data_IF_911777586648
#
_entry.id   IF_911777586648
#
_cell.length_a   1.000
_cell.length_b   1.000
_cell.length_c   1.000
_cell.angle_alpha   90.00
_cell.angle_beta   90.00
_cell.angle_gamma   90.00
#
_symmetry.space_group_name_H-M   'P 1'
#
loop_
_entity.id
_entity.type
_entity.pdbx_description
1 polymer ?
#
# COMPACT_ATOMS: atom_id res chain seq x y z
N UNK A 1 -19.80 -17.66 25.30
CA UNK A 1 -20.33 -18.93 24.24
C UNK A 1 -19.10 -19.07 22.87
N UNK A 2 -18.92 -20.58 23.04
CA UNK A 2 -17.76 -20.76 21.83
C UNK A 2 -18.67 -20.12 20.61
N UNK A 3 -18.34 -19.63 19.73
CA UNK A 3 -18.40 -19.58 18.46
C UNK A 3 -18.11 -20.75 17.37
N UNK A 4 -18.90 -21.74 17.42
CA UNK A 4 -18.57 -22.93 16.53
C UNK A 4 -17.92 -22.79 15.51
N UNK A 5 -16.73 -23.22 15.03
CA UNK A 5 -15.89 -22.81 13.98
C UNK A 5 -16.55 -24.38 13.00
N UNK A 6 -16.63 -23.75 11.68
CA UNK A 6 -17.08 -24.89 10.79
C UNK A 6 -15.78 -25.56 9.48
N UNK A 7 -15.69 -26.33 9.63
CA UNK A 7 -14.43 -26.73 8.65
C UNK A 7 -15.15 -26.76 7.30
N UNK A 8 -14.10 -26.26 6.18
CA UNK A 8 -13.68 -25.93 4.98
C UNK A 8 -14.27 -27.25 4.17
N UNK A 9 -13.95 -28.60 5.00
CA UNK A 9 -14.08 -29.38 4.43
C UNK A 9 -15.49 -29.84 4.38
N UNK A 10 -16.28 -29.62 5.29
CA UNK A 10 -17.61 -29.97 5.53
C UNK A 10 -19.04 -29.14 4.59
N UNK A 11 -18.34 -28.10 3.92
CA UNK A 11 -18.61 -27.35 3.23
C UNK A 11 -18.12 -27.71 1.64
N UNK A 12 -17.24 -27.61 1.52
CA UNK A 12 -16.48 -27.85 0.07
C UNK A 12 -15.95 -26.32 -0.57
N UNK A 13 -14.94 -26.50 -1.02
CA UNK A 13 -14.67 -25.08 -1.45
C UNK A 13 -15.57 -24.36 -2.30
N UNK A 14 -15.71 -25.00 -3.71
CA UNK A 14 -16.90 -24.63 -4.27
C UNK A 14 -17.94 -23.86 -3.87
N UNK A 15 -18.79 -24.90 -3.09
CA UNK A 15 -20.07 -24.06 -1.94
C UNK A 15 -19.35 -22.76 -0.73
N UNK A 16 -18.25 -22.44 -0.72
CA UNK A 16 -18.06 -21.55 0.26
C UNK A 16 -18.03 -20.54 -0.82
N UNK A 17 -17.68 -20.81 -1.95
CA UNK A 17 -16.86 -19.59 -2.76
C UNK A 17 -18.13 -19.33 -3.15
N UNK A 18 -19.00 -19.92 -3.39
CA UNK A 18 -21.14 -19.12 -3.71
C UNK A 18 -21.31 -18.75 -2.70
N UNK A 19 -21.07 -18.96 -1.44
CA UNK A 19 -21.94 -18.50 -0.24
C UNK A 19 -21.29 -16.91 -0.19
N UNK A 20 -19.88 -17.08 -0.10
CA UNK A 20 -18.88 -15.79 0.03
C UNK A 20 -19.16 -14.46 -0.94
N UNK A 21 -19.72 -15.23 -2.08
CA UNK A 21 -20.85 -13.99 -3.16
C UNK A 21 -22.08 -13.45 -2.40
N UNK A 22 -22.75 -13.80 -2.21
CA UNK A 22 -24.22 -13.62 -1.92
C UNK A 22 -23.91 -12.69 -1.13
N UNK A 23 -25.17 -12.07 -1.76
CA UNK A 23 -25.41 -10.55 -0.52
C UNK A 23 -24.33 -9.54 -1.24
N UNK A 24 -22.74 -9.84 -1.21
CA UNK A 24 -22.11 -9.16 -1.87
C UNK A 24 -22.27 -7.99 -2.88
N UNK A 25 -23.31 -8.23 -4.22
CA UNK A 25 -23.42 -7.36 -5.47
C UNK A 25 -22.45 -7.36 -6.59
N UNK A 26 -21.58 -9.13 -6.10
CA UNK A 26 -20.65 -9.64 -7.33
C UNK A 26 -20.77 -11.14 -7.82
N UNK A 27 -20.54 -10.91 -8.87
CA UNK A 27 -20.61 -12.42 -9.44
C UNK A 27 -18.77 -13.02 -9.75
N UNK A 28 -18.29 -14.38 -8.92
CA UNK A 28 -17.50 -15.12 -8.83
C UNK A 28 -16.94 -15.00 -10.55
N UNK A 29 -15.91 -14.40 -11.53
CA UNK A 29 -15.43 -14.18 -12.44
C UNK A 29 -14.71 -15.08 -12.40
N UNK A 30 -14.38 -16.76 -13.27
CA UNK A 30 -13.17 -17.10 -13.37
C UNK A 30 -11.98 -16.55 -14.21
N UNK A 31 -12.61 -15.31 -15.41
CA UNK A 31 -11.75 -15.18 -16.65
C UNK A 31 -12.73 -13.54 -16.59
N UNK A 32 -12.02 -12.58 -16.17
CA UNK A 32 -12.16 -11.02 -16.50
C UNK A 32 -11.85 -10.54 -17.61
N UNK A 33 -12.67 -9.72 -18.16
CA UNK A 33 -12.68 -9.36 -19.79
C UNK A 33 -12.98 -7.97 -19.09
N UNK A 34 -12.41 -6.88 -19.51
CA UNK A 34 -11.63 -5.61 -19.56
C UNK A 34 -12.44 -5.33 -20.77
N UNK A 35 -13.28 -4.64 -20.95
CA UNK A 35 -14.40 -4.42 -22.37
C UNK A 35 -13.96 -2.90 -22.89
N UNK A 36 -13.39 -2.09 -22.01
CA UNK A 36 -12.34 -0.92 -22.20
C UNK A 36 -11.79 -0.53 -23.34
N UNK A 37 -11.82 0.31 -23.82
CA UNK A 37 -11.10 1.01 -24.68
C UNK A 37 -9.51 1.23 -24.54
N UNK A 38 -8.89 0.98 -24.24
CA UNK A 38 -7.50 1.65 -23.63
C UNK A 38 -6.16 0.82 -23.85
N UNK A 39 -5.39 1.20 -22.85
CA UNK A 39 -4.12 0.63 -22.39
C UNK A 39 -4.53 0.25 -21.00
N UNK A 40 -4.50 -1.37 -20.68
CA UNK A 40 -5.13 -2.46 -19.75
C UNK A 40 -3.52 -2.51 -18.91
N UNK A 41 -3.41 -2.12 -17.91
CA UNK A 41 -2.00 -2.49 -16.56
C UNK A 41 -2.46 -3.47 -15.68
N UNK A 42 -2.24 -4.15 -15.24
CA UNK A 42 -1.93 -5.16 -14.41
C UNK A 42 -1.12 -5.30 -13.03
N UNK A 43 -1.54 -5.38 -11.77
CA UNK A 43 -0.37 -5.22 -10.59
C UNK A 43 -0.57 -6.62 -10.11
N UNK A 44 0.30 -7.27 -9.41
CA UNK A 44 0.64 -8.67 -8.94
C UNK A 44 1.06 -8.47 -7.06
N UNK A 45 0.76 -9.32 -6.21
CA UNK A 45 1.15 -9.40 -4.50
C UNK A 45 0.88 -10.42 -4.33
N UNK A 46 2.13 -11.04 -3.86
CA UNK A 46 1.73 -12.31 -2.61
C UNK A 46 2.04 -11.62 -1.13
N UNK A 47 1.11 -12.01 -0.29
CA UNK A 47 1.34 -11.54 0.99
C UNK A 47 1.65 -13.31 1.88
N UNK A 48 2.43 -13.47 2.63
CA UNK A 48 2.76 -14.71 3.23
C UNK A 48 2.71 -14.54 5.05
N UNK A 49 1.83 -15.65 5.46
CA UNK A 49 2.07 -15.47 6.84
C UNK A 49 3.59 -15.52 7.69
N UNK A 50 3.38 -14.93 8.24
CA UNK A 50 4.95 -14.84 9.48
C UNK A 50 5.87 -13.81 8.52
N UNK A 51 5.83 -13.60 6.87
CA UNK A 51 7.01 -12.80 6.90
C UNK A 51 6.23 -10.86 6.27
N UNK A 52 4.65 -11.05 5.72
CA UNK A 52 3.84 -9.72 5.38
C UNK A 52 2.57 -9.65 6.13
N UNK A 53 2.70 -10.65 7.29
CA UNK A 53 1.37 -10.20 8.35
C UNK A 53 1.55 -11.32 9.31
N UNK A 54 1.61 -11.06 10.81
CA UNK A 54 1.00 -12.11 12.04
C UNK A 54 0.04 -12.22 12.43
N UNK A 55 -0.47 -13.23 12.09
CA UNK A 55 -2.13 -13.18 12.53
C UNK A 55 -2.96 -13.16 14.09
N UNK A 56 -1.31 -13.32 14.97
CA UNK A 56 -1.54 -13.07 16.30
C UNK A 56 -2.25 -11.56 16.69
N UNK A 57 -1.37 -10.75 16.00
CA UNK A 57 -2.01 -9.25 15.93
C UNK A 57 -2.82 -8.52 14.52
N UNK A 58 -2.92 -9.39 13.88
CA UNK A 58 -3.31 -8.72 12.21
C UNK A 58 -5.33 -9.20 12.43
N UNK A 59 -6.04 -8.60 12.40
CA UNK A 59 -7.36 -9.67 12.75
C UNK A 59 -7.58 -9.86 10.85
N UNK A 60 -8.42 -10.98 10.79
CA UNK A 60 -8.14 -11.24 8.91
C UNK A 60 -9.19 -10.66 8.04
N UNK A 61 -10.27 -9.67 8.86
CA UNK A 61 -10.69 -8.47 8.38
C UNK A 61 -10.13 -7.58 7.70
N UNK A 62 -9.51 -7.14 8.71
CA UNK A 62 -8.06 -6.00 8.04
C UNK A 62 -7.30 -6.12 6.98
N UNK A 63 -6.68 -7.69 7.37
CA UNK A 63 -5.95 -8.31 6.64
C UNK A 63 -6.42 -8.53 4.67
N UNK A 64 -7.41 -8.21 4.91
CA UNK A 64 -8.23 -8.96 3.54
C UNK A 64 -8.60 -7.45 2.81
N UNK A 65 -8.68 -6.27 3.70
CA UNK A 65 -9.22 -5.09 3.43
C UNK A 65 -8.01 -4.55 2.51
N UNK A 66 -6.41 -4.45 3.34
CA UNK A 66 -5.59 -4.53 2.87
C UNK A 66 -4.75 -5.24 1.91
N UNK A 67 -4.85 -6.67 1.85
CA UNK A 67 -4.65 -6.89 0.53
C UNK A 67 -4.99 -6.37 -0.82
N UNK A 68 -6.34 -6.13 -0.51
CA UNK A 68 -7.03 -5.10 -2.08
C UNK A 68 -6.20 -3.94 -1.90
N UNK A 69 -6.10 -3.49 -1.14
CA UNK A 69 -5.32 -2.12 -1.37
C UNK A 69 -4.10 -2.12 -2.03
N UNK A 70 -3.19 -3.20 -1.30
CA UNK A 70 -1.71 -3.95 -2.39
C UNK A 70 -1.58 -4.05 -3.47
N UNK A 71 -2.77 -4.12 -4.04
CA UNK A 71 -2.79 -4.56 -5.58
C UNK A 71 -3.46 -3.23 -6.24
N UNK A 72 -4.78 -2.48 -5.76
CA UNK A 72 -5.14 -1.40 -6.07
C UNK A 72 -4.27 -0.38 -6.50
N UNK A 73 -3.13 -0.45 -4.88
CA UNK A 73 -2.43 1.10 -5.15
C UNK A 73 -0.95 1.34 -6.46
N UNK A 74 -1.00 0.31 -7.01
CA UNK A 74 0.37 -0.12 -8.03
C UNK A 74 -1.01 0.58 -8.78
N UNK A 75 -2.18 0.07 -9.59
CA UNK A 75 -3.10 0.94 -10.51
C UNK A 75 -3.22 2.17 -10.26
N UNK A 76 -3.63 2.55 -9.27
CA UNK A 76 -3.46 4.14 -9.14
C UNK A 76 -2.17 5.00 -9.29
N UNK A 77 -1.21 4.00 -8.96
CA UNK A 77 -0.10 5.37 -9.01
C UNK A 77 0.55 5.41 -10.43
N UNK A 78 -0.27 4.44 -11.79
CA UNK A 78 0.03 4.62 -12.70
C UNK A 78 -0.89 5.16 -13.49
N UNK A 79 -2.01 6.34 -12.54
CA UNK A 79 -2.90 7.19 -13.17
C UNK A 79 -4.20 6.57 -13.33
N UNK A 80 -4.21 5.12 -13.43
CA UNK A 80 -5.99 4.35 -14.10
C UNK A 80 -6.41 4.10 -12.57
N UNK A 81 -7.80 3.47 -12.87
CA UNK A 81 -8.84 3.42 -12.30
C UNK A 81 -8.78 2.19 -11.77
N UNK A 82 -8.40 1.40 -10.94
CA UNK A 82 -8.96 -0.28 -10.41
C UNK A 82 -10.22 -1.00 -11.30
N UNK A 83 -10.24 -1.71 -11.77
CA UNK A 83 -11.14 -2.20 -12.08
C UNK A 83 -12.08 -4.18 -11.93
N UNK A 84 -11.06 -4.83 -11.72
CA UNK A 84 -11.10 -5.66 -11.11
C UNK A 84 -9.60 -5.75 -9.92
N UNK A 85 -10.24 -7.14 -9.06
CA UNK A 85 -9.12 -7.80 -8.22
C UNK A 85 -9.96 -9.35 -8.54
N UNK A 86 -8.73 -10.31 -8.07
CA UNK A 86 -8.36 -11.78 -8.15
C UNK A 86 -7.69 -11.72 -6.78
N UNK A 87 -8.69 -12.86 -6.29
CA UNK A 87 -7.84 -12.96 -5.03
C UNK A 87 -7.53 -14.76 -5.16
N UNK A 88 -6.52 -15.38 -4.40
CA UNK A 88 -6.09 -16.83 -4.64
C UNK A 88 -5.84 -16.87 -2.99
N UNK A 89 -6.27 -17.78 -2.50
CA UNK A 89 -5.92 -18.16 -1.21
C UNK A 89 -5.45 -19.99 -0.94
N UNK A 90 -4.27 -19.79 -0.39
CA UNK A 90 -3.74 -20.87 -0.32
C UNK A 90 -3.74 -20.92 1.39
N UNK A 91 -4.86 -22.35 1.94
CA UNK A 91 -5.44 -22.34 3.37
C UNK A 91 -5.07 -23.64 4.06
N UNK A 92 -4.55 -23.65 5.07
CA UNK A 92 -4.41 -24.76 5.74
C UNK A 92 -5.44 -24.94 6.49
N UNK A 93 -5.06 -26.40 7.13
CA UNK A 93 -6.49 -27.19 7.82
C UNK A 93 -7.14 -26.36 8.92
N UNK A 94 -5.94 -25.18 9.68
CA UNK A 94 -6.25 -24.44 10.86
C UNK A 94 -7.73 -23.38 10.84
N UNK A 95 -7.79 -22.92 9.24
CA UNK A 95 -8.68 -22.20 8.87
C UNK A 95 -10.11 -22.79 8.56
N UNK A 96 -10.89 -22.33 9.17
CA UNK A 96 -12.01 -22.37 8.96
C UNK A 96 -13.37 -21.65 8.57
N UNK A 97 -14.49 -21.59 8.11
CA UNK A 97 -15.32 -21.09 7.20
C UNK A 97 -15.51 -19.35 7.56
N UNK A 98 -15.44 -19.19 8.64
CA UNK A 98 -15.58 -17.98 9.38
C UNK A 98 -14.56 -17.15 9.30
N UNK A 99 -13.54 -17.55 9.54
CA UNK A 99 -11.59 -16.82 9.23
C UNK A 99 -12.02 -16.49 7.72
N UNK A 100 -12.43 -17.70 6.44
CA UNK A 100 -12.37 -16.90 5.34
C UNK A 100 -13.32 -16.11 5.18
N UNK A 101 -14.52 -15.80 5.75
CA UNK A 101 -15.49 -15.08 5.68
C UNK A 101 -15.26 -13.63 5.61
N UNK A 102 -14.14 -13.52 7.25
CA UNK A 102 -13.87 -12.55 7.88
C UNK A 102 -12.91 -11.85 6.79
N UNK A 103 -12.00 -12.15 6.13
CA UNK A 103 -10.98 -11.56 5.44
C UNK A 103 -12.04 -11.58 4.08
N UNK A 104 -12.55 -11.98 3.48
CA UNK A 104 -13.46 -11.97 2.38
C UNK A 104 -14.12 -10.10 2.77
N UNK A 105 -14.95 -10.37 3.72
CA UNK A 105 -15.86 -9.13 4.18
C UNK A 105 -14.62 -8.07 3.75
N UNK A 106 -13.67 -8.16 4.26
CA UNK A 106 -12.50 -7.15 4.15
C UNK A 106 -12.37 -6.29 2.87
N UNK A 107 -11.83 -7.82 2.17
CA UNK A 107 -11.90 -7.56 0.68
C UNK A 107 -12.83 -7.00 -0.49
N UNK A 108 -14.21 -7.42 0.06
CA UNK A 108 -15.45 -6.49 -1.00
C UNK A 108 -15.92 -5.06 -0.13
N UNK A 109 -15.03 -4.65 1.07
CA UNK A 109 -15.22 -3.59 1.84
C UNK A 109 -14.61 -2.66 0.84
N UNK A 110 -13.38 -2.95 0.51
CA UNK A 110 -12.30 -2.14 -0.11
C UNK A 110 -12.88 -2.15 -2.01
N UNK A 111 -13.02 -3.34 -2.56
CA UNK A 111 -13.80 -3.42 -3.23
C UNK A 111 -15.17 -2.40 -3.51
N UNK A 112 -16.17 -2.73 -2.83
CA UNK A 112 -17.00 -1.31 -2.84
C UNK A 112 -16.57 -0.30 -2.75
N UNK A 113 -15.28 0.36 -1.75
CA UNK A 113 -15.40 1.52 -1.56
C UNK A 113 -14.59 1.83 -2.56
N UNK A 114 -14.01 1.36 -3.43
CA UNK A 114 -13.20 1.54 -4.94
C UNK A 114 -13.70 1.66 -6.25
N UNK A 115 -14.68 1.03 -5.73
CA UNK A 115 -15.84 0.94 -7.26
C UNK A 115 -15.46 -0.15 -8.20
N UNK A 116 -14.57 -0.91 -7.07
CA UNK A 116 -14.44 -2.34 -8.60
C UNK A 116 -15.61 -3.11 -8.98
N UNK A 117 -14.99 -3.14 -10.34
CA UNK A 117 -16.29 -3.99 -11.20
C UNK A 117 -16.15 -5.47 -11.21
N UNK A 118 -15.39 -5.81 -10.95
CA UNK A 118 -15.14 -7.34 -11.36
C UNK A 118 -14.26 -8.21 -10.03
N UNK A 119 -15.12 -9.09 -9.47
CA UNK A 119 -14.28 -9.95 -8.51
C UNK A 119 -14.08 -11.23 -8.73
N UNK A 120 -12.91 -12.17 -8.59
CA UNK A 120 -12.51 -13.11 -8.49
C UNK A 120 -12.08 -13.83 -7.55
N UNK A 121 -12.48 -15.08 -6.98
CA UNK A 121 -12.13 -16.00 -5.39
C UNK A 121 -12.02 -16.96 -5.82
N UNK A 122 -10.12 -17.89 -5.78
CA UNK A 122 -10.25 -18.93 -5.83
C UNK A 122 -9.42 -19.71 -4.42
N UNK A 123 -9.98 -20.27 -3.96
CA UNK A 123 -9.05 -21.69 -2.86
C UNK A 123 -8.77 -22.57 -2.91
N UNK A 124 -7.72 -23.05 -2.28
CA UNK A 124 -6.30 -24.24 -2.51
C UNK A 124 -5.82 -24.25 -1.16
N UNK A 125 -5.95 -25.35 -1.02
CA UNK A 125 -5.07 -26.54 0.34
C UNK A 125 -3.78 -25.74 0.22
N UNK A 126 -3.43 -25.58 1.46
CA UNK A 126 -2.13 -25.13 1.72
C UNK A 126 -1.45 -25.97 2.70
N UNK A 127 -0.26 -26.21 2.89
CA UNK A 127 0.68 -27.01 4.15
C UNK A 127 1.16 -25.96 4.88
N UNK A 128 1.39 -24.71 4.43
CA UNK A 128 2.16 -23.99 5.20
C UNK A 128 1.49 -22.69 5.72
N UNK A 129 0.29 -22.57 6.68
CA UNK A 129 -0.23 -21.26 7.13
C UNK A 129 -1.08 -20.75 5.38
N UNK A 130 -1.64 -19.25 6.02
CA UNK A 130 -2.00 -18.82 4.93
C UNK A 130 -1.15 -18.50 3.84
N UNK A 131 -1.42 -18.42 2.40
CA UNK A 131 -1.22 -17.47 1.66
C UNK A 131 -1.52 -16.87 0.55
N UNK A 132 -1.66 -15.72 0.40
CA UNK A 132 -2.70 -14.58 -0.30
C UNK A 132 -1.83 -13.91 -1.61
N UNK A 133 -2.02 -14.96 -2.91
CA UNK A 133 -1.92 -13.97 -4.23
C UNK A 133 -3.21 -13.07 -4.16
N UNK A 134 -3.09 -11.75 -4.91
CA UNK A 134 -3.59 -10.50 -5.45
C UNK A 134 -3.38 -10.21 -6.42
N UNK A 135 -4.08 -10.23 -7.65
CA UNK A 135 -4.09 -8.90 -8.73
C UNK A 135 -5.28 -8.33 -8.92
N UNK A 136 -4.66 -7.06 -9.51
CA UNK A 136 -5.64 -5.79 -9.87
C UNK A 136 -5.57 -5.45 -11.44
N UNK A 137 -6.11 -5.03 -12.05
CA UNK A 137 -6.44 -4.71 -13.64
C UNK A 137 -6.99 -2.60 -13.83
N UNK A 138 -6.30 -2.26 -13.76
CA UNK A 138 -7.33 -0.92 -14.62
C UNK A 138 -6.23 -0.68 -16.11
N UNK A 139 -7.90 0.30 -16.43
CA UNK A 139 -7.35 0.52 -18.02
C UNK A 139 -7.86 1.98 -17.56
N UNK A 140 -6.60 2.98 -18.65
CA UNK A 140 -6.68 4.07 -19.15
C UNK A 140 -6.72 4.76 -20.34
N UNK A 141 -7.69 5.32 -20.87
CA UNK A 141 -7.85 5.89 -22.26
C UNK A 141 -6.16 6.26 -23.36
N UNK A 142 -5.96 5.50 -24.47
CA UNK A 142 -5.42 6.43 -24.79
C UNK A 142 -4.93 7.95 -25.10
N UNK A 143 -5.73 8.76 -25.42
CA UNK A 143 -5.77 10.18 -25.37
C UNK A 143 -5.31 10.71 -23.70
N UNK A 144 -5.88 9.59 -22.95
CA UNK A 144 -4.50 10.56 -21.73
C UNK A 144 -3.24 10.42 -21.32
N UNK A 145 -2.98 8.91 -21.58
CA UNK A 145 -1.63 8.55 -22.00
C UNK A 145 -0.87 9.37 -22.26
N UNK A 146 -1.55 10.01 -23.23
CA UNK A 146 -0.74 10.75 -24.91
C UNK A 146 -0.41 12.15 -24.37
N UNK A 147 -1.16 12.32 -22.92
CA UNK A 147 -0.79 13.70 -22.02
C UNK A 147 -0.16 13.40 -21.40
N UNK A 148 0.79 12.42 -20.98
CA UNK A 148 1.72 12.03 -19.82
C UNK A 148 2.86 12.66 -20.11
N UNK A 149 3.27 13.92 -19.52
CA UNK A 149 5.11 14.33 -20.31
C UNK A 149 6.39 13.29 -19.89
N UNK A 150 7.16 13.16 -20.57
CA UNK A 150 8.54 13.11 -19.94
C UNK A 150 8.83 13.83 -19.33
N UNK A 151 9.64 13.48 -17.66
CA UNK A 151 10.51 13.52 -17.00
C UNK A 151 11.33 14.26 -17.42
N UNK A 152 11.19 15.84 -16.33
CA UNK A 152 12.38 16.39 -16.44
C UNK A 152 12.83 17.15 -15.27
N UNK A 153 14.18 17.06 -15.37
CA UNK A 153 15.14 17.99 -14.24
C UNK A 153 14.43 19.20 -13.67
N UNK A 154 14.33 19.26 -11.89
CA UNK A 154 13.35 20.09 -11.24
C UNK A 154 12.14 19.55 -11.38
N UNK A 155 11.65 18.88 -12.12
CA UNK A 155 9.87 18.36 -11.89
C UNK A 155 9.80 17.88 -10.31
N UNK A 156 8.76 18.48 -9.88
CA UNK A 156 8.28 18.24 -8.20
C UNK A 156 8.35 16.84 -7.46
N UNK A 157 8.79 16.47 -6.84
CA UNK A 157 8.15 15.22 -6.04
C UNK A 157 7.58 15.15 -4.78
N UNK A 158 6.17 14.94 -5.07
CA UNK A 158 5.19 15.47 -4.73
C UNK A 158 4.31 13.58 -3.95
N UNK A 159 4.54 14.01 -2.12
CA UNK A 159 4.20 12.68 -1.52
C UNK A 159 2.52 12.76 -1.12
N UNK A 160 1.64 11.63 -0.90
CA UNK A 160 0.51 12.10 -0.20
C UNK A 160 0.46 11.29 1.20
N UNK A 161 0.16 12.39 1.83
CA UNK A 161 0.14 12.04 3.47
C UNK A 161 1.12 11.91 4.31
N UNK A 162 1.09 11.40 5.68
CA UNK A 162 2.59 10.74 6.73
C UNK A 162 2.80 9.19 5.88
N UNK A 163 4.36 9.63 6.30
CA UNK A 163 5.13 8.26 6.10
C UNK A 163 6.02 7.79 7.68
N UNK A 164 5.96 6.57 7.94
CA UNK A 164 6.57 6.13 8.83
C UNK A 164 5.58 5.50 9.75
N UNK A 165 4.36 5.66 10.01
CA UNK A 165 3.05 5.40 10.75
C UNK A 165 2.92 4.39 11.32
N UNK A 166 2.78 3.35 9.72
CA UNK A 166 2.93 2.02 9.84
C UNK A 166 3.99 1.16 10.42
N UNK A 167 5.04 1.43 10.49
CA UNK A 167 6.24 0.51 10.73
C UNK A 167 6.47 1.17 12.25
N UNK A 168 6.11 2.27 12.81
CA UNK A 168 5.96 2.54 14.11
C UNK A 168 4.80 1.71 14.53
N UNK A 169 3.46 1.10 14.06
CA UNK A 169 2.51 0.57 14.27
C UNK A 169 2.91 -0.94 14.48
N UNK A 170 3.60 -1.26 13.31
CA UNK A 170 4.02 -2.88 13.66
C UNK A 170 4.88 -3.19 14.80
N UNK A 171 5.65 -1.83 15.06
CA UNK A 171 6.42 -1.99 16.61
C UNK A 171 6.10 -1.91 17.58
N UNK A 172 4.65 -1.17 17.60
CA UNK A 172 3.84 -1.35 18.66
C UNK A 172 3.19 -2.33 19.23
N UNK A 173 2.66 -3.18 17.67
CA UNK A 173 2.15 -4.74 17.86
C UNK A 173 2.76 -6.20 18.28
N UNK A 174 4.38 -5.32 18.06
CA UNK A 174 5.56 -6.51 18.32
C UNK A 174 5.80 -6.86 19.17
N UNK A 175 5.66 -5.36 19.54
CA UNK A 175 6.82 -5.60 21.47
C UNK A 175 5.39 -6.11 22.45
N UNK A 176 3.72 -5.31 22.18
CA UNK A 176 2.70 -5.99 22.95
C UNK A 176 2.32 -7.25 22.68
N UNK A 177 2.98 -8.18 21.50
CA UNK A 177 2.94 -9.36 21.10
C UNK A 177 3.96 -10.66 22.37
N UNK A 178 5.27 -9.20 22.45
CA UNK A 178 6.29 -10.11 23.22
C UNK A 178 5.74 -10.03 24.87
N UNK A 179 5.25 -9.00 25.34
CA UNK A 179 4.81 -8.61 26.36
C UNK A 179 3.78 -9.92 27.08
N UNK A 180 2.61 -9.76 25.94
CA UNK A 180 1.69 -10.98 26.22
C UNK A 180 1.91 -12.52 26.25
N UNK A 181 3.26 -12.92 25.76
CA UNK A 181 3.71 -14.23 25.77
C UNK A 181 4.09 -14.26 27.20
N UNK A 182 4.95 -12.91 27.61
CA UNK A 182 5.29 -13.28 29.11
C UNK A 182 4.89 -13.35 30.17
N UNK A 183 3.87 -12.49 30.03
CA UNK A 183 3.18 -11.69 31.44
C UNK A 183 1.50 -12.21 31.44
N UNK A 184 1.39 -13.26 30.58
CA UNK A 184 -0.31 -14.04 30.17
C UNK A 184 -1.21 -13.63 31.40
N UNK A 185 -1.43 -12.56 30.58
CA UNK A 185 -3.37 -12.53 30.56
C UNK A 185 -4.10 -10.92 30.96
N UNK A 186 -2.51 -10.21 30.80
CA UNK A 186 -3.67 -8.81 30.55
C UNK A 186 -3.35 -8.17 29.36
N UNK A 187 -5.13 -8.00 28.88
CA UNK A 187 -5.05 -7.20 28.17
C UNK A 187 -4.26 -5.79 27.55
N UNK A 188 -3.43 -5.71 26.53
CA UNK A 188 -2.47 -4.22 26.53
C UNK A 188 -3.32 -2.85 26.51
N UNK A 189 -3.51 -1.69 26.77
CA UNK A 189 -4.07 -0.80 26.52
C UNK A 189 -2.90 -0.01 25.53
N UNK A 190 -4.02 -0.05 24.02
CA UNK A 190 -3.20 0.20 22.62
C UNK A 190 -4.04 1.42 22.70
N UNK A 191 -4.65 2.20 23.68
CA UNK A 191 -5.52 2.97 23.50
C UNK A 191 -4.39 4.91 23.11
N UNK A 192 -3.41 4.50 23.61
CA UNK A 192 -2.29 5.91 23.09
C UNK A 192 -1.85 5.27 21.74
N UNK A 193 -1.76 4.50 20.59
CA UNK A 193 -1.22 4.36 19.61
C UNK A 193 -2.60 4.04 18.67
N UNK A 194 -3.80 4.42 18.78
CA UNK A 194 -4.60 3.95 17.88
C UNK A 194 -4.31 4.90 16.39
N UNK A 195 -3.72 5.52 16.29
CA UNK A 195 -3.12 6.43 14.82
C UNK A 195 -2.45 5.73 14.38
N UNK A 196 -1.53 4.82 14.75
CA UNK A 196 -0.13 4.30 14.59
C UNK A 196 -0.83 2.85 14.12
N UNK A 197 -1.99 2.57 15.05
CA UNK A 197 -2.06 0.71 14.68
C UNK A 197 -3.30 1.24 13.23
N UNK A 198 -3.96 1.98 13.05
CA UNK A 198 -5.00 2.54 12.51
C UNK A 198 -4.14 2.74 11.14
N UNK A 199 -2.65 3.00 10.55
CA UNK A 199 -1.91 3.40 9.86
C UNK A 199 -1.42 1.87 9.22
N UNK A 200 -1.28 0.85 10.01
CA UNK A 200 -0.38 -0.54 10.05
C UNK A 200 -1.86 -1.36 9.56
N UNK A 201 -2.91 -1.52 10.65
CA UNK A 201 -3.78 -2.45 10.32
C UNK A 201 -4.78 -2.42 9.22
N UNK A 202 -5.01 -0.56 8.81
CA UNK A 202 -6.47 -0.49 8.01
C UNK A 202 -5.83 1.43 7.20
N UNK A 203 -4.65 0.58 6.75
CA UNK A 203 -4.11 1.83 5.51
C UNK A 203 -5.56 2.56 4.47
N UNK A 204 -5.45 3.62 4.11
CA UNK A 204 -6.58 4.22 3.42
C UNK A 204 -5.78 4.69 2.33
N UNK A 205 -6.22 4.64 0.88
CA UNK A 205 -6.08 4.92 -0.06
C UNK A 205 -7.59 6.44 -0.65
N UNK A 206 -7.45 7.50 -1.10
CA UNK A 206 -8.44 8.00 -1.73
C UNK A 206 -8.71 7.66 -2.51
N UNK A 207 -10.42 7.21 -2.90
CA UNK A 207 -10.31 6.57 -4.25
C UNK A 207 -10.42 7.52 -5.82
N UNK A 208 -10.49 9.00 -5.09
CA UNK A 208 -10.31 10.03 -6.40
C UNK A 208 -9.31 10.26 -6.76
N UNK A 209 -8.00 9.81 -6.47
CA UNK A 209 -6.80 10.31 -6.77
C UNK A 209 -6.38 10.40 -8.41
N UNK A 210 -7.25 9.39 -8.90
CA UNK A 210 -6.89 9.62 -10.73
C UNK A 210 -7.80 11.08 -11.05
N UNK A 211 -9.29 10.92 -10.63
CA UNK A 211 -9.96 11.66 -10.91
C UNK A 211 -9.65 12.93 -10.09
N UNK A 212 -9.45 13.08 -9.55
CA UNK A 212 -8.79 14.66 -9.12
C UNK A 212 -7.56 15.04 -10.03
N UNK A 213 -6.44 14.09 -10.06
CA UNK A 213 -5.20 14.36 -11.73
C UNK A 213 -6.11 14.72 -12.81
N UNK A 214 -6.81 14.35 -13.45
CA UNK A 214 -7.64 14.50 -14.41
C UNK A 214 -8.10 15.77 -14.15
N UNK A 215 -9.32 15.89 -13.24
CA UNK A 215 -9.69 17.16 -12.66
C UNK A 215 -8.78 18.59 -13.27
N UNK A 216 -7.80 18.60 -12.66
CA UNK A 216 -6.67 19.43 -12.51
C UNK A 216 -5.93 19.43 -14.11
N UNK A 217 -6.12 18.99 -15.20
CA UNK A 217 -5.56 18.60 -15.74
C UNK A 217 -4.06 18.24 -15.34
N UNK A 218 -3.70 17.57 -15.33
CA UNK A 218 -2.33 17.39 -14.19
C UNK A 218 -2.13 15.60 -14.31
N UNK A 219 -0.64 15.45 -15.46
CA UNK A 219 -0.57 14.32 -15.94
C UNK A 219 0.72 14.23 -15.11
N UNK A 220 0.90 12.89 -14.07
CA UNK A 220 2.32 12.75 -13.39
C UNK A 220 3.12 12.33 -14.08
N UNK A 221 4.10 12.34 -14.68
CA UNK A 221 5.13 11.82 -15.34
C UNK A 221 5.61 10.55 -14.63
N UNK A 222 5.30 9.68 -13.47
CA UNK A 222 5.50 8.70 -12.51
C UNK A 222 5.03 8.79 -11.26
N UNK A 223 4.75 7.89 -11.15
CA UNK A 223 4.04 7.73 -9.90
C UNK A 223 3.99 6.01 -9.28
N UNK A 224 4.71 5.70 -7.85
CA UNK A 224 4.56 4.83 -7.25
C UNK A 224 4.11 4.79 -5.84
N UNK A 225 3.76 3.78 -5.52
CA UNK A 225 3.04 3.13 -4.46
C UNK A 225 3.67 2.48 -3.28
N UNK A 226 3.75 3.20 -1.99
CA UNK A 226 4.56 2.75 -1.11
C UNK A 226 4.40 1.63 -0.13
N UNK A 227 4.69 0.92 -0.56
CA UNK A 227 4.52 -0.70 0.35
C UNK A 227 6.33 -0.99 0.95
N UNK A 228 7.42 -0.42 0.13
CA UNK A 228 8.69 -0.76 0.61
C UNK A 228 9.53 0.28 1.27
N UNK A 229 8.82 1.32 1.90
CA UNK A 229 9.21 2.16 2.18
C UNK A 229 9.63 3.61 1.33
N UNK A 230 9.59 4.81 1.33
CA UNK A 230 9.85 6.07 0.88
C UNK A 230 10.96 5.67 -0.43
N UNK A 231 12.21 5.50 0.38
CA UNK A 231 13.67 5.23 0.02
C UNK A 231 13.22 4.27 -1.08
N UNK A 232 12.86 2.89 -1.40
CA UNK A 232 12.73 2.60 -2.72
C UNK A 232 11.70 3.02 -3.81
N UNK A 233 10.71 3.58 -3.26
CA UNK A 233 9.75 4.23 -4.22
C UNK A 233 10.54 5.33 -4.85
N UNK A 234 11.97 6.30 -4.14
CA UNK A 234 12.66 6.85 -4.84
C UNK A 234 13.47 6.76 -5.60
N UNK A 235 14.33 5.12 -5.19
CA UNK A 235 15.26 4.30 -6.00
C UNK A 235 14.60 3.96 -7.12
N UNK A 236 13.30 3.53 -7.39
CA UNK A 236 12.42 3.28 -8.57
C UNK A 236 12.06 4.36 -9.27
N UNK A 237 11.80 5.47 -9.04
CA UNK A 237 11.59 6.81 -9.55
C UNK A 237 13.14 6.99 -10.56
N UNK A 238 13.45 6.89 -9.80
CA UNK A 238 15.47 7.21 -10.71
C UNK A 238 16.01 6.73 -11.37
N UNK A 239 15.68 5.22 -11.04
CA UNK A 239 16.14 4.20 -12.16
C UNK A 239 15.06 4.67 -13.71
N UNK A 240 13.43 4.42 -13.59
CA UNK A 240 12.55 4.26 -14.37
C UNK A 240 12.34 6.03 -15.12
N UNK A 241 12.81 6.90 -14.23
CA UNK A 241 13.03 8.46 -15.07
C UNK A 241 14.22 8.57 -15.59
N UNK A 242 15.41 8.04 -15.59
CA UNK A 242 17.42 8.31 -15.93
C UNK A 242 17.47 9.86 -15.51
N UNK A 243 16.49 10.03 -14.01
CA UNK A 243 17.12 11.50 -13.63
C UNK A 243 17.48 11.31 -11.88
N UNK A 244 18.17 12.26 -11.59
CA UNK A 244 18.33 11.58 -10.27
C UNK A 244 17.34 12.34 -8.91
N UNK A 245 17.47 12.15 -8.08
CA UNK A 245 16.47 13.09 -6.65
C UNK A 245 16.61 13.57 -5.94
N UNK A 246 16.47 14.57 -5.44
CA UNK A 246 16.56 15.05 -3.95
C UNK A 246 15.68 15.16 -3.06
N UNK A 247 15.44 14.20 -2.16
CA UNK A 247 14.56 14.57 -0.92
C UNK A 247 14.52 15.64 -0.04
N UNK A 248 13.60 16.16 0.61
CA UNK A 248 14.28 17.24 1.77
C UNK A 248 13.78 16.49 3.04
N UNK A 249 14.55 16.04 3.47
CA UNK A 249 14.06 15.38 5.00
C UNK A 249 12.92 16.81 5.93
N UNK A 250 13.04 17.97 5.84
CA UNK A 250 12.25 18.55 6.86
C UNK A 250 11.11 18.64 5.97
N UNK A 251 10.96 18.28 4.86
CA UNK A 251 9.48 18.31 4.11
C UNK A 251 8.55 17.40 3.92
N UNK A 252 9.24 16.18 4.65
CA UNK A 252 8.97 14.97 4.84
C UNK A 252 7.45 14.56 5.86
N UNK A 253 6.21 14.83 5.30
CA UNK A 253 5.22 14.50 6.40
C UNK A 253 5.50 13.25 7.39
N UNK A 254 5.39 14.29 9.06
CA UNK A 254 5.40 12.96 10.04
C UNK A 254 5.07 13.20 10.99
N UNK A 255 4.02 11.82 11.25
CA UNK A 255 2.89 12.81 12.40
C UNK A 255 3.68 12.39 13.54
N UNK A 256 3.52 13.41 14.56
CA UNK A 256 3.71 13.74 16.19
C UNK A 256 3.59 12.23 16.92
N UNK A 257 2.41 11.71 16.63
CA UNK A 257 2.90 9.95 17.39
C UNK A 257 3.75 9.06 16.57
N UNK A 258 4.37 9.39 15.37
CA UNK A 258 5.31 8.89 14.77
C UNK A 258 6.68 9.48 16.16
N UNK A 259 6.59 10.36 15.59
CA UNK A 259 8.21 10.88 16.34
C UNK A 259 7.98 10.58 18.08
N UNK A 260 7.06 10.32 18.54
CA UNK A 260 6.64 10.02 20.04
C UNK A 260 7.40 8.60 20.38
N UNK A 261 6.46 7.92 19.37
CA UNK A 261 6.82 6.11 19.14
C UNK A 261 8.64 6.08 19.59
N UNK A 262 8.58 6.79 17.85
CA UNK A 262 10.48 6.61 17.50
C UNK A 262 11.32 6.65 19.18
N UNK A 263 11.34 7.84 19.63
CA UNK A 263 11.96 8.29 20.89
C UNK A 263 11.68 7.31 21.78
N UNK A 264 10.36 6.51 22.41
CA UNK A 264 9.62 5.65 23.14
C UNK A 264 10.75 4.59 22.59
N UNK A 265 11.12 3.82 21.84
CA UNK A 265 11.71 2.66 21.20
C UNK A 265 13.55 3.00 21.02
N UNK A 266 13.84 4.24 20.88
CA UNK A 266 15.19 4.67 20.51
C UNK A 266 15.72 4.57 19.39
N UNK A 267 14.41 4.27 18.56
CA UNK A 267 14.51 4.51 17.15
C UNK A 267 15.06 5.96 16.36
N UNK A 268 16.10 5.98 15.11
CA UNK A 268 16.40 6.96 14.45
C UNK A 268 14.81 6.91 13.57
N UNK A 269 14.25 8.19 13.63
CA UNK A 269 13.35 8.09 12.31
C UNK A 269 13.35 7.97 11.37
N UNK A 270 14.53 8.53 10.78
CA UNK A 270 15.11 8.83 9.39
C UNK A 270 15.17 7.52 8.46
N UNK A 271 15.36 6.31 9.55
CA UNK A 271 15.06 5.07 9.26
C UNK A 271 13.66 4.58 9.03
N UNK A 272 12.75 4.68 9.80
CA UNK A 272 11.12 4.46 9.65
C UNK A 272 10.98 5.02 8.31
N UNK A 273 10.83 6.26 8.17
CA UNK A 273 10.52 6.93 6.87
C UNK A 273 11.43 6.32 5.49
N UNK A 274 12.33 6.43 5.86
CA UNK A 274 12.74 5.32 4.61
C UNK A 274 12.58 4.12 4.22
N UNK A 275 12.59 3.53 5.21
CA UNK A 275 12.67 1.71 4.96
C UNK A 275 11.49 0.84 5.71
N UNK A 276 10.71 1.78 6.54
CA UNK A 276 9.57 1.37 7.42
C UNK A 276 8.55 0.36 6.88
N UNK A 277 8.44 0.84 5.86
CA UNK A 277 7.12 0.45 4.51
C UNK A 277 5.92 0.29 4.86
N UNK A 278 4.95 -0.22 4.48
CA UNK A 278 3.80 -0.36 4.75
C UNK A 278 2.61 1.05 4.67
N UNK A 279 3.13 1.65 4.45
CA UNK A 279 2.57 3.11 4.44
C UNK A 279 1.48 3.82 3.59
N UNK A 280 1.13 3.06 2.35
CA UNK A 280 0.01 2.50 1.71
C UNK A 280 0.06 4.25 1.06
N UNK A 281 0.96 4.91 0.70
CA UNK A 281 1.12 6.26 0.08
C UNK A 281 1.90 6.76 -1.09
N UNK A 282 1.59 7.74 -2.07
CA UNK A 282 2.26 7.64 -3.65
C UNK A 282 2.61 8.79 -3.10
N UNK A 283 3.99 8.68 -4.07
CA UNK A 283 5.03 9.84 -4.49
C UNK A 283 4.44 9.68 -5.96
N UNK A 284 4.45 11.16 -6.43
CA UNK A 284 4.16 11.45 -8.04
C UNK A 284 5.35 12.14 -8.41
N UNK A 285 5.77 12.51 -9.72
CA UNK A 285 6.65 13.38 -10.40
C UNK A 285 5.36 14.06 -11.04
N UNK A 286 5.84 15.52 -10.91
CA UNK A 286 4.75 16.63 -11.73
C UNK A 286 5.53 17.65 -12.13
N UNK A 287 5.45 18.19 -13.22
CA UNK A 287 5.95 19.39 -13.86
C UNK A 287 5.81 20.35 -13.28
N UNK A 288 6.78 21.26 -12.99
CA UNK A 288 6.88 22.42 -12.08
C UNK A 288 6.20 23.22 -12.34
N UNK A 289 5.57 23.58 -13.65
CA UNK A 289 4.96 24.57 -13.70
C UNK A 289 2.87 24.30 -13.29
N UNK A 290 3.25 23.37 -12.60
CA UNK A 290 2.15 23.08 -11.68
C UNK A 290 2.10 22.75 -9.91
N UNK A 291 3.13 23.61 -10.01
CA UNK A 291 3.26 24.22 -8.76
C UNK A 291 2.18 24.75 -7.57
N UNK A 292 1.74 25.67 -8.14
CA UNK A 292 0.80 26.53 -7.62
C UNK A 292 -0.86 25.78 -7.76
N UNK A 293 -1.33 24.69 -8.55
CA UNK A 293 -2.11 23.75 -8.71
C UNK A 293 -2.21 22.94 -7.60
N UNK A 294 -0.68 22.14 -7.57
CA UNK A 294 -0.68 21.39 -6.24
C UNK A 294 -0.89 21.94 -4.72
N UNK A 295 -0.54 22.89 -4.54
CA UNK A 295 -0.57 23.84 -3.59
C UNK A 295 -1.87 24.23 -3.25
N UNK A 296 -2.90 24.20 -4.23
CA UNK A 296 -3.83 24.93 -4.24
C UNK A 296 -5.20 24.07 -3.91
N UNK A 297 -5.15 22.78 -4.73
CA UNK A 297 -5.72 21.67 -4.84
C UNK A 297 -5.55 20.80 -4.36
N UNK A 298 -4.77 20.23 -4.26
CA UNK A 298 -3.69 19.09 -3.53
C UNK A 298 -3.03 19.48 -1.74
N UNK A 299 -4.14 19.88 -1.33
CA UNK A 299 -3.58 20.36 0.23
C UNK A 299 -3.19 18.98 1.24
N UNK A 300 -3.52 17.75 1.42
CA UNK A 300 -3.27 16.48 1.19
C UNK A 300 -2.03 15.85 0.32
N UNK A 301 -1.63 16.60 -0.23
CA UNK A 301 0.09 16.25 -1.26
C UNK A 301 1.09 17.23 -0.44
N UNK A 302 2.38 16.98 -0.68
CA UNK A 302 3.36 17.56 0.48
C UNK A 302 4.41 17.17 -1.48
N UNK A 303 5.10 18.38 -1.70
CA UNK A 303 5.84 18.47 -2.23
C UNK A 303 7.80 18.60 -1.48
N UNK A 304 8.10 17.08 -1.33
CA UNK A 304 9.01 16.57 -0.69
C UNK A 304 10.42 17.00 -1.31
N UNK A 305 10.68 16.99 -2.82
CA UNK A 305 11.66 16.69 -3.61
C UNK A 305 11.45 17.19 -4.55
N UNK A 306 12.34 17.17 -5.77
CA UNK A 306 12.46 17.40 -6.96
C UNK A 306 13.25 16.23 -7.67
N UNK A 307 13.03 16.08 -8.88
CA UNK A 307 13.94 15.27 -9.99
C UNK A 307 15.45 16.59 -9.73
N UNK A 308 16.42 15.90 -10.38
CA UNK A 308 18.01 16.31 -10.22
C UNK A 308 18.56 15.89 -11.75
N UNK A 309 19.84 15.96 -12.08
CA UNK A 309 20.94 15.54 -12.62
C UNK A 309 20.69 14.29 -12.42
N UNK A 310 21.37 13.33 -13.47
CA UNK A 310 21.52 11.58 -13.67
C UNK A 310 22.43 11.81 -12.50
N UNK A 311 23.55 12.43 -12.29
CA UNK A 311 24.92 12.33 -11.54
C UNK A 311 24.58 12.80 -10.04
N UNK A 312 23.55 12.63 -9.89
CA UNK A 312 22.93 13.20 -8.24
C UNK A 312 23.10 12.05 -7.88
N UNK A 313 22.61 11.38 -8.38
CA UNK A 313 21.50 10.38 -7.86
C UNK A 313 20.20 10.38 -6.98
N UNK A 314 20.18 9.65 -6.07
CA UNK A 314 19.13 9.26 -5.32
C UNK A 314 19.65 9.84 -3.56
N UNK A 315 19.09 11.24 -3.41
CA UNK A 315 19.77 11.59 -2.05
C UNK A 315 18.69 12.41 -1.11
N UNK A 316 19.11 12.17 0.18
CA UNK A 316 18.06 12.34 1.29
C UNK A 316 18.70 14.02 1.45
N UNK A 317 18.44 15.01 1.52
CA UNK A 317 19.06 16.14 1.91
C UNK A 317 18.53 16.67 3.36
N UNK A 318 19.54 16.92 4.28
CA UNK A 318 19.54 16.87 5.91
C UNK A 318 19.15 18.85 5.90
N UNK A 319 18.39 19.36 6.70
CA UNK A 319 17.92 20.49 7.23
C UNK A 319 19.62 21.36 6.98
N UNK A 320 20.61 20.61 7.37
CA UNK A 320 22.04 21.40 7.47
C UNK A 320 22.68 21.41 6.43
N UNK A 321 22.02 21.01 4.99
CA UNK A 321 21.98 20.85 3.67
C UNK A 321 23.45 19.51 3.61
N UNK A 322 23.17 18.59 4.45
CA UNK A 322 24.45 17.30 3.78
C UNK A 322 23.33 16.57 3.37
N UNK A 323 23.71 15.93 2.14
CA UNK A 323 23.20 15.05 1.52
C UNK A 323 23.65 13.44 1.26
N UNK A 324 22.86 12.69 2.01
CA UNK A 324 23.16 11.56 1.92
C UNK A 324 22.61 10.61 0.81
N UNK A 325 23.37 9.50 1.01
CA UNK A 325 22.46 8.67 -0.45
C UNK A 325 21.11 7.73 0.39
N UNK A 326 20.08 7.91 -0.81
CA UNK A 326 19.01 6.93 -0.27
C UNK A 326 19.24 5.52 -0.47
N UNK A 327 19.02 4.78 0.26
CA UNK A 327 19.62 3.29 0.10
C UNK A 327 18.36 2.34 0.74
N UNK A 328 18.04 1.39 0.02
CA UNK A 328 16.75 0.84 0.68
C UNK A 328 16.60 -1.09 0.44
N UNK A 329 16.20 -1.66 1.35
CA UNK A 329 16.53 -3.15 1.36
C UNK A 329 16.17 -3.15 -0.25
N UNK A 330 16.95 -5.17 -0.70
CA UNK A 330 16.98 -4.83 -2.16
C UNK A 330 17.02 -4.13 -3.52
N UNK A 331 17.59 -3.12 -3.24
CA UNK A 331 18.64 -2.30 -4.44
C UNK A 331 19.98 -2.74 -3.46
N UNK A 332 21.03 -3.12 -4.84
CA UNK A 332 22.39 -2.89 -4.74
C UNK A 332 22.91 -1.33 -3.94
N UNK A 333 24.31 -1.42 -3.40
CA UNK A 333 24.57 -0.32 -2.98
C UNK A 333 25.24 0.34 -4.38
N UNK A 334 25.02 1.40 -4.66
CA UNK A 334 26.18 1.68 -5.79
C UNK A 334 27.43 2.07 -5.24
N UNK A 335 28.18 1.14 -5.48
CA UNK A 335 29.52 1.21 -5.31
C UNK A 335 30.20 2.93 -5.82
N UNK A 336 30.72 3.68 -5.20
CA UNK A 336 30.56 5.07 -5.25
C UNK A 336 31.80 5.33 -5.68
#
# INVERSE_FOLDING_TARGET
MGTTRTEISTIGRENLINRLFENTGYTNERTIKLSEKGECCTSHKILLEGVNFDLVYTPLKYLGYKAALCAMGEIYALLRQPASLSLNLGLSSRFSVEDVTDLWSGFVAAAKEHAIKHLSLELNPSLTGLCISISSSGVQKKGIIAKVPAPKNMDLICLTGNVGAAYMGLHVLQREKVSFIEESSQQPDLSKYKHLLAAYLSPEINPSVVSRFLKEEIYPSAGYFLTRGLGAGVLDLVKDSGFGAKIYLDRIPVSSQSLEMAQEIEMDMVTAIINGGEDYKFIFTVPIEKHDVIRKEFQDYDVIGHLARPEVGAVLVTPEGAELTIRAQGYEASEG
#
